data_IF_366777074377
#
_entry.id   IF_366777074377
#
_cell.length_a   1.000
_cell.length_b   1.000
_cell.length_c   1.000
_cell.angle_alpha   90.00
_cell.angle_beta   90.00
_cell.angle_gamma   90.00
#
_symmetry.space_group_name_H-M   'P 1'
#
loop_
_entity.id
_entity.type
_entity.pdbx_description
1 polymer ?
#
# COMPACT_ATOMS: atom_id res chain seq x y z
N UNK A 1 11.54 -14.21 5.41
CA UNK A 1 10.28 -14.09 4.94
C UNK A 1 10.77 -14.32 3.58
N UNK A 2 10.12 -14.39 2.38
CA UNK A 2 10.42 -14.47 1.39
C UNK A 2 8.95 -13.41 0.41
N UNK A 3 9.59 -12.64 -0.27
CA UNK A 3 8.51 -11.75 -1.09
C UNK A 3 8.66 -12.81 -2.87
N UNK A 4 7.21 -12.93 -3.23
CA UNK A 4 7.03 -13.40 -4.33
C UNK A 4 6.56 -12.38 -5.28
N UNK A 5 7.19 -11.38 -6.24
CA UNK A 5 6.14 -10.71 -7.19
C UNK A 5 5.32 -11.81 -7.98
N UNK A 6 4.41 -11.60 -8.03
CA UNK A 6 3.18 -12.07 -8.82
C UNK A 6 2.32 -11.27 -10.38
N UNK A 7 1.97 -12.21 -11.10
CA UNK A 7 0.82 -11.72 -12.07
C UNK A 7 -0.40 -12.33 -12.13
N UNK A 8 -0.98 -11.81 -12.99
CA UNK A 8 -2.56 -12.86 -13.29
C UNK A 8 -2.74 -14.42 -13.36
N UNK A 9 -1.57 -14.91 -14.05
CA UNK A 9 -1.54 -16.11 -14.28
C UNK A 9 -0.61 -17.18 -13.16
N UNK A 10 -0.19 -16.43 -12.15
CA UNK A 10 0.52 -16.82 -11.33
C UNK A 10 -0.83 -17.57 -10.20
N UNK A 11 -0.14 -19.37 -9.99
CA UNK A 11 -0.95 -19.85 -9.02
C UNK A 11 -2.17 -19.43 -7.92
N UNK A 12 -0.94 -18.50 -7.42
CA UNK A 12 -1.26 -17.83 -5.73
C UNK A 12 -2.17 -16.81 -6.31
N UNK A 13 -2.35 -16.51 -7.17
CA UNK A 13 -3.00 -14.95 -7.73
C UNK A 13 -4.50 -15.17 -6.84
N UNK A 14 -5.10 -16.43 -7.35
CA UNK A 14 -6.76 -16.01 -6.26
C UNK A 14 -6.48 -16.07 -4.65
N UNK A 15 -5.99 -16.76 -4.74
CA UNK A 15 -5.51 -16.69 -3.14
C UNK A 15 -5.02 -15.10 -2.71
N UNK A 16 -3.99 -14.52 -3.02
CA UNK A 16 -3.46 -13.49 -3.14
C UNK A 16 -4.66 -11.88 -3.19
N UNK A 17 -5.80 -12.10 -4.07
CA UNK A 17 -7.08 -11.65 -4.53
C UNK A 17 -7.84 -11.71 -2.87
N UNK A 18 -7.78 -12.73 -2.70
CA UNK A 18 -8.59 -13.06 -1.35
C UNK A 18 -8.42 -12.21 0.10
N UNK A 19 -7.01 -12.29 -0.35
CA UNK A 19 -6.56 -11.30 1.18
C UNK A 19 -6.69 -10.29 0.78
N UNK A 20 -6.77 -9.54 -0.31
CA UNK A 20 -6.62 -7.97 -0.40
C UNK A 20 -8.25 -8.12 -0.51
N UNK A 21 -9.07 -8.16 -0.74
CA UNK A 21 -10.79 -8.45 -0.76
C UNK A 21 -11.09 -8.34 0.67
N UNK A 22 -10.77 -9.20 1.16
CA UNK A 22 -11.04 -9.22 2.55
C UNK A 22 -10.53 -8.21 3.58
N UNK A 23 -8.90 -7.68 3.11
CA UNK A 23 -8.63 -6.42 4.24
C UNK A 23 -8.69 -4.83 3.68
N UNK A 24 -9.00 -5.18 2.60
CA UNK A 24 -9.38 -3.15 1.81
C UNK A 24 -10.91 -3.10 1.75
N UNK A 25 -11.27 -2.12 2.10
CA UNK A 25 -12.84 -1.86 1.55
C UNK A 25 -12.78 -1.49 0.37
N UNK A 26 -14.08 -1.47 -0.47
CA UNK A 26 -14.16 -1.44 -1.84
C UNK A 26 -13.95 -0.17 -2.51
N UNK A 27 -13.67 1.24 -1.88
CA UNK A 27 -13.60 2.49 -2.32
C UNK A 27 -12.08 2.52 -2.22
N UNK A 28 -11.06 1.79 -1.33
CA UNK A 28 -9.28 1.83 -1.11
C UNK A 28 -9.42 0.73 -2.17
N UNK A 29 -9.90 -0.21 -3.10
CA UNK A 29 -9.45 -1.35 -4.35
C UNK A 29 -9.84 -0.78 -5.76
N UNK A 30 -9.04 -1.38 -6.42
CA UNK A 30 -9.32 -0.95 -8.03
C UNK A 30 -10.24 -2.04 -8.85
N UNK A 31 -11.19 -1.67 -9.33
CA UNK A 31 -11.80 -2.87 -9.75
C UNK A 31 -10.68 -4.30 -10.48
N UNK A 32 -11.16 -5.11 -10.74
CA UNK A 32 -10.23 -6.43 -11.38
C UNK A 32 -9.48 -6.49 -12.20
N UNK A 33 -10.30 -5.56 -13.34
CA UNK A 33 -9.90 -4.75 -14.68
C UNK A 33 -8.39 -4.15 -14.44
N UNK A 34 -8.82 -3.53 -13.51
CA UNK A 34 -7.89 -2.02 -13.51
C UNK A 34 -6.81 -2.62 -12.49
N UNK A 35 -6.62 -3.59 -11.49
CA UNK A 35 -5.53 -4.32 -10.85
C UNK A 35 -4.74 -5.46 -12.08
N UNK A 36 -5.25 -6.05 -12.82
CA UNK A 36 -4.91 -6.60 -14.04
C UNK A 36 -3.79 -5.78 -14.57
N UNK A 37 -4.54 -4.47 -14.98
CA UNK A 37 -4.00 -3.55 -15.98
C UNK A 37 -2.61 -3.23 -14.95
N UNK A 38 -2.98 -3.35 -14.00
CA UNK A 38 -1.93 -2.50 -13.06
C UNK A 38 -0.50 -3.53 -12.96
N UNK A 39 -0.54 -5.25 -12.92
CA UNK A 39 -0.03 -6.00 -12.49
C UNK A 39 0.95 -5.72 -14.18
N UNK A 40 0.85 -5.17 -15.13
CA UNK A 40 1.44 -5.22 -16.15
C UNK A 40 2.88 -3.65 -16.17
N UNK A 41 2.23 -3.38 -15.32
CA UNK A 41 3.38 -1.85 -14.98
C UNK A 41 4.80 -2.51 -14.38
N UNK A 42 5.47 -1.99 -14.87
CA UNK A 42 6.88 -2.37 -14.47
C UNK A 42 7.26 -1.95 -12.82
N UNK A 43 6.88 -0.41 -12.52
CA UNK A 43 6.70 0.18 -11.17
C UNK A 43 6.00 -0.28 -10.39
N UNK A 44 4.89 -1.34 -10.52
CA UNK A 44 3.80 -1.96 -9.58
C UNK A 44 4.26 -3.05 -9.21
N UNK A 45 4.16 -3.47 -7.97
CA UNK A 45 4.87 -4.66 -7.42
C UNK A 45 3.34 -5.54 -6.40
N UNK A 46 2.86 -6.25 -7.28
CA UNK A 46 1.82 -7.31 -6.10
C UNK A 46 2.67 -8.40 -6.11
N UNK A 47 3.66 -8.73 -4.47
CA UNK A 47 3.93 -9.11 -3.83
C UNK A 47 3.13 -10.33 -2.74
N UNK A 48 3.38 -11.44 -3.03
CA UNK A 48 2.70 -12.53 -2.11
C UNK A 48 4.30 -12.91 -0.88
N UNK A 49 3.21 -12.74 0.47
CA UNK A 49 4.31 -13.15 1.43
C UNK A 49 3.87 -14.40 1.84
N UNK A 50 5.34 -14.76 1.64
CA UNK A 50 5.92 -16.79 2.30
C UNK A 50 6.10 -16.59 3.62
N UNK A 51 5.96 -17.51 4.20
CA UNK A 51 6.92 -18.32 5.62
C UNK A 51 6.56 -19.53 5.37
N UNK A 52 7.86 -20.05 4.44
CA UNK A 52 8.38 -21.89 4.07
C UNK A 52 7.52 -21.30 3.05
N UNK A 53 6.28 -22.46 2.84
CA UNK A 53 5.27 -22.54 1.51
C UNK A 53 3.85 -22.27 1.85
N UNK A 54 3.41 -21.62 3.10
CA UNK A 54 2.54 -20.62 3.36
C UNK A 54 2.47 -19.65 3.11
N UNK A 55 1.13 -19.06 1.73
CA UNK A 55 0.66 -18.15 2.18
C UNK A 55 0.18 -16.70 3.29
N UNK A 56 0.89 -16.00 3.74
CA UNK A 56 0.66 -15.16 4.88
C UNK A 56 -0.10 -13.96 4.78
N UNK A 57 0.47 -13.24 3.83
CA UNK A 57 0.24 -11.70 3.48
C UNK A 57 0.68 -11.29 1.94
N UNK A 58 0.10 -10.52 1.87
CA UNK A 58 0.07 -9.53 0.44
C UNK A 58 1.29 -8.44 1.26
N UNK A 59 1.92 -8.04 -0.11
CA UNK A 59 2.23 -6.47 0.30
C UNK A 59 2.22 -5.83 -0.81
N UNK A 60 1.81 -4.85 -1.83
CA UNK A 60 1.24 -4.59 -2.98
C UNK A 60 1.85 -2.56 -2.83
N UNK A 61 3.30 -2.61 -3.41
CA UNK A 61 4.04 -0.76 -3.91
C UNK A 61 4.10 -0.82 -4.60
N UNK A 62 4.71 0.37 -5.12
CA UNK A 62 5.05 1.20 -6.15
C UNK A 62 6.62 1.42 -5.85
N UNK A 63 7.50 1.35 -6.93
CA UNK A 63 8.83 2.03 -7.43
C UNK A 63 8.97 3.19 -7.80
N UNK A 64 8.85 4.57 -7.28
CA UNK A 64 9.13 5.95 -7.36
C UNK A 64 10.58 5.76 -7.69
N UNK A 65 11.57 5.31 -7.31
CA UNK A 65 12.92 5.17 -7.87
C UNK A 65 13.51 5.45 -6.69
N UNK A 66 13.17 6.60 -6.05
CA UNK A 66 14.39 7.18 -4.58
C UNK A 66 13.43 6.69 -4.03
N UNK A 67 11.72 6.39 -3.84
CA UNK A 67 10.78 5.67 -2.47
C UNK A 67 10.38 4.69 -3.25
N UNK A 68 9.82 3.70 -2.42
CA UNK A 68 8.94 2.43 -2.40
C UNK A 68 7.52 3.12 -1.59
N UNK A 69 6.65 3.14 -2.08
CA UNK A 69 5.17 3.36 -1.92
C UNK A 69 4.57 2.41 -1.80
N UNK A 70 4.03 2.07 -0.06
CA UNK A 70 3.22 0.74 0.18
C UNK A 70 1.90 1.42 0.14
N UNK A 71 1.49 0.34 -0.99
CA UNK A 71 -0.24 0.89 -1.26
C UNK A 71 -1.13 0.16 -0.67
N UNK A 72 -0.87 -1.26 -0.60
CA UNK A 72 -1.49 -1.65 0.62
C UNK A 72 -0.84 -2.80 1.23
N UNK A 73 -0.72 -3.02 2.01
CA UNK A 73 -0.13 -4.35 2.98
C UNK A 73 -1.22 -5.19 4.01
N UNK A 74 -1.32 -6.35 3.73
CA UNK A 74 -2.20 -6.89 4.69
C UNK A 74 -1.64 -8.86 5.22
N UNK A 75 -1.50 -8.71 6.41
CA UNK A 75 -1.87 -10.20 6.40
C UNK A 75 -3.41 -10.87 6.77
N UNK A 76 -2.82 -12.03 6.43
CA UNK A 76 -4.36 -13.19 6.20
C UNK A 76 -4.80 -13.30 7.39
N UNK A 77 -6.13 -12.85 7.75
CA UNK A 77 -6.94 -12.57 9.06
C UNK A 77 -6.51 -13.28 10.12
N UNK A 78 -6.51 -14.76 9.47
CA UNK A 78 -6.59 -16.38 10.38
C UNK A 78 -4.83 -16.18 10.64
N UNK A 79 -3.90 -15.54 10.07
CA UNK A 79 -2.74 -15.26 10.78
C UNK A 79 -1.84 -14.11 11.96
N UNK A 80 -2.90 -13.49 11.93
CA UNK A 80 -2.52 -12.13 12.47
C UNK A 80 -2.40 -12.35 14.16
N UNK A 81 -1.47 -11.46 14.93
CA UNK A 81 -0.96 -11.57 15.83
C UNK A 81 0.20 -12.43 16.02
N UNK A 82 0.79 -13.19 14.55
CA UNK A 82 1.87 -14.04 14.87
C UNK A 82 3.26 -12.99 14.70
N UNK A 83 3.11 -11.96 14.88
CA UNK A 83 4.41 -11.33 14.84
C UNK A 83 4.70 -11.22 13.05
N UNK A 84 3.72 -11.20 11.90
CA UNK A 84 4.20 -11.73 10.66
C UNK A 84 4.36 -10.05 10.08
N UNK A 85 3.86 -9.39 9.91
CA UNK A 85 3.24 -8.04 10.04
C UNK A 85 4.57 -7.15 10.32
N UNK A 86 5.15 -7.49 11.74
CA UNK A 86 6.33 -6.50 12.21
C UNK A 86 7.96 -6.69 11.37
N UNK A 87 7.89 -8.30 11.18
CA UNK A 87 9.07 -8.87 10.81
C UNK A 87 9.23 -8.73 9.23
N UNK A 88 8.04 -8.54 8.08
CA UNK A 88 7.86 -8.49 6.67
C UNK A 88 8.19 -6.82 6.65
N UNK A 89 8.12 -5.65 6.92
CA UNK A 89 8.06 -4.28 7.11
C UNK A 89 9.28 -3.96 7.28
N UNK A 90 9.90 -4.55 8.69
CA UNK A 90 11.42 -4.29 9.24
C UNK A 90 11.98 -4.92 8.24
N UNK A 91 12.04 -5.91 7.51
CA UNK A 91 12.93 -6.69 6.60
C UNK A 91 12.90 -5.16 5.04
N UNK A 92 11.37 -5.26 4.73
CA UNK A 92 11.52 -4.39 3.61
C UNK A 92 11.88 -3.31 3.52
N UNK A 93 11.65 -2.78 4.73
CA UNK A 93 11.76 -1.13 5.44
C UNK A 93 13.84 -0.80 5.47
N UNK A 94 14.54 -1.84 5.78
CA UNK A 94 15.80 -2.09 6.07
C UNK A 94 16.49 -2.15 4.54
N UNK A 95 15.90 -2.84 3.70
CA UNK A 95 16.43 -3.23 2.32
C UNK A 95 15.97 -1.65 1.56
N UNK A 96 15.47 -0.96 1.43
CA UNK A 96 14.67 0.08 0.75
C UNK A 96 14.75 1.55 1.45
N UNK A 97 15.12 1.51 2.75
CA UNK A 97 15.32 2.78 3.43
C UNK A 97 14.11 4.03 3.39
N UNK A 98 13.86 4.10 1.97
CA UNK A 98 12.88 5.21 2.03
C UNK A 98 11.13 5.13 1.65
N UNK A 99 10.58 4.47 2.79
CA UNK A 99 9.54 3.87 2.32
C UNK A 99 8.45 5.03 2.78
N UNK A 100 7.40 4.95 1.83
CA UNK A 100 6.26 6.03 2.54
C UNK A 100 5.14 4.85 2.38
N UNK A 101 4.14 5.06 3.20
CA UNK A 101 2.71 4.17 3.34
C UNK A 101 1.88 5.68 3.81
N UNK A 102 0.11 5.26 3.80
CA UNK A 102 -0.56 5.84 4.16
C UNK A 102 -1.26 5.19 5.45
N UNK A 103 -1.98 5.87 6.90
CA UNK A 103 -2.99 5.23 7.30
C UNK A 103 -4.18 6.13 7.76
N UNK A 104 -5.36 5.49 7.96
CA UNK A 104 -6.55 6.22 8.59
C UNK A 104 -5.78 6.99 9.73
N UNK A 105 -6.40 8.34 9.80
CA UNK A 105 -6.65 9.40 10.38
C UNK A 105 -6.81 8.84 12.19
N UNK A 106 -6.04 9.08 13.01
CA UNK A 106 -6.08 7.95 14.18
C UNK A 106 -7.47 8.65 15.28
N UNK A 107 -8.19 8.39 14.99
CA UNK A 107 -9.35 9.01 15.73
C UNK A 107 -10.17 7.71 16.25
N UNK A 108 -9.70 6.62 16.30
CA UNK A 108 -10.41 5.74 17.08
C UNK A 108 -9.44 4.67 17.22
N UNK A 109 -9.56 3.22 18.31
CA UNK A 109 -8.96 2.55 18.80
C UNK A 109 -8.44 2.10 17.76
N UNK A 110 -8.47 1.32 16.32
CA UNK A 110 -7.95 0.81 15.78
C UNK A 110 -7.36 1.60 14.47
N UNK A 111 -7.57 2.78 14.34
CA UNK A 111 -6.37 3.80 14.03
C UNK A 111 -5.31 3.97 14.59
N UNK A 112 -5.34 4.41 16.02
CA UNK A 112 -4.35 4.31 17.00
C UNK A 112 -3.25 3.49 17.08
N UNK A 113 -3.99 1.75 17.07
CA UNK A 113 -3.31 0.79 17.53
C UNK A 113 -2.48 1.11 15.65
N UNK A 114 -2.81 0.77 14.75
CA UNK A 114 -2.34 0.72 13.27
C UNK A 114 -0.88 1.95 13.41
N UNK A 115 -1.54 3.51 14.01
CA UNK A 115 0.04 4.41 14.22
C UNK A 115 0.53 3.87 15.06
N UNK A 116 0.26 3.59 16.11
CA UNK A 116 1.06 2.86 17.20
C UNK A 116 2.24 1.85 16.78
N UNK A 117 1.50 0.63 15.24
CA UNK A 117 2.30 -0.06 15.19
C UNK A 117 3.26 0.22 14.37
N UNK A 118 3.01 1.12 13.38
CA UNK A 118 4.31 1.58 12.49
C UNK A 118 5.25 2.82 12.98
N UNK A 119 4.49 3.53 14.38
CA UNK A 119 5.87 4.19 15.02
C UNK A 119 6.65 3.05 15.53
N UNK A 120 6.56 2.04 16.27
CA UNK A 120 7.38 0.99 16.96
C UNK A 120 8.10 0.76 15.64
N UNK A 121 8.11 0.27 13.95
CA UNK A 121 8.84 -0.29 13.64
C UNK A 121 9.91 1.18 12.86
N UNK A 122 9.72 2.41 13.43
CA UNK A 122 10.88 3.48 12.68
C UNK A 122 9.83 4.32 11.78
N UNK A 123 9.09 4.32 11.81
CA UNK A 123 7.91 4.87 10.80
C UNK A 123 7.81 6.25 11.77
N UNK A 124 7.78 7.55 10.64
CA UNK A 124 7.34 8.98 11.39
C UNK A 124 6.14 9.50 10.56
N UNK A 125 5.15 9.94 11.92
CA UNK A 125 3.74 10.48 11.28
C UNK A 125 4.36 12.25 10.13
N UNK A 126 4.06 12.34 9.77
CA UNK A 126 4.18 13.73 8.56
C UNK A 126 2.97 14.62 8.50
N UNK A 127 2.82 15.53 8.92
CA UNK A 127 2.34 16.59 8.84
C UNK A 127 1.74 17.31 7.30
N UNK A 128 1.29 16.54 6.84
CA UNK A 128 0.60 17.14 5.10
C UNK A 128 -0.74 17.24 5.17
N UNK A 129 -1.47 18.24 4.85
CA UNK A 129 -2.85 18.12 4.46
C UNK A 129 -3.07 17.16 3.20
N UNK A 130 -3.50 16.11 3.55
CA UNK A 130 -4.20 14.91 2.49
C UNK A 130 -4.83 14.28 2.46
N UNK A 131 -5.63 13.95 1.16
CA UNK A 131 -6.36 13.11 0.35
C UNK A 131 -6.45 12.68 -0.15
N UNK A 132 -6.33 11.13 -0.02
CA UNK A 132 -5.97 10.00 -1.05
C UNK A 132 -7.77 10.07 -2.25
N UNK A 133 -7.35 10.26 -3.23
CA UNK A 133 -8.62 10.00 -4.58
C UNK A 133 -9.07 8.61 -4.53
N UNK A 134 -10.47 8.46 -4.29
CA UNK A 134 -10.92 7.35 -4.39
C UNK A 134 -10.44 6.27 -5.74
N UNK A 135 -10.83 4.37 -5.68
CA UNK A 135 -10.57 4.04 -7.18
C UNK A 135 -11.39 3.76 -7.64
N UNK A 136 -12.68 4.05 -7.03
CA UNK A 136 -14.34 3.83 -7.56
C UNK A 136 -15.17 4.93 -7.85
N UNK A 137 -15.69 5.04 -9.06
CA UNK A 137 -16.81 5.68 -9.17
C UNK A 137 -18.07 6.11 -8.10
N UNK A 138 -18.44 6.93 -7.93
CA UNK A 138 -19.11 7.01 -6.72
C UNK A 138 -19.06 7.21 -5.15
N UNK A 139 -17.39 6.37 -5.21
CA UNK A 139 -16.99 7.00 -3.67
C UNK A 139 -16.50 8.10 -3.43
N UNK A 140 -16.10 8.87 -2.08
CA UNK A 140 -15.46 10.31 -1.88
C UNK A 140 -14.01 9.74 -1.60
N UNK A 141 -13.34 10.45 -1.85
CA UNK A 141 -12.18 10.79 -1.66
C UNK A 141 -11.91 10.69 -0.20
N UNK A 142 -11.03 10.17 0.81
CA UNK A 142 -10.62 10.39 2.27
C UNK A 142 -9.39 10.98 2.64
N UNK A 143 -9.47 11.22 3.54
CA UNK A 143 -8.24 12.06 4.44
C UNK A 143 -7.59 10.94 4.80
N UNK A 144 -6.16 10.66 4.72
CA UNK A 144 -5.31 9.83 5.22
C UNK A 144 -3.85 10.54 5.60
N UNK A 145 -3.18 10.37 6.61
CA UNK A 145 -2.01 10.62 6.91
C UNK A 145 -0.89 9.96 6.35
N UNK A 146 0.22 10.52 6.10
CA UNK A 146 1.27 9.95 5.27
C UNK A 146 2.24 9.74 6.28
N UNK A 147 2.99 8.85 6.47
CA UNK A 147 3.89 8.12 7.04
C UNK A 147 5.99 7.79 6.38
N UNK A 148 6.08 8.12 6.72
CA UNK A 148 7.66 7.62 6.33
C UNK A 148 8.87 7.02 6.66
N UNK A 149 9.70 6.01 6.45
CA UNK A 149 10.02 5.27 7.38
C UNK A 149 11.96 6.12 7.83
N UNK A 150 12.25 6.04 9.20
CA UNK A 150 12.92 7.34 9.74
C UNK A 150 13.63 8.13 8.59
N UNK A 151 12.88 9.30 8.58
CA UNK A 151 12.93 10.41 8.15
C UNK A 151 11.92 11.42 8.08
N UNK A 152 12.11 12.28 7.96
CA UNK A 152 10.65 13.38 7.72
C UNK A 152 10.94 13.88 6.27
N UNK A 153 9.68 13.67 5.59
CA UNK A 153 9.57 14.14 3.86
C UNK A 153 10.08 15.50 3.87
N UNK A 154 10.54 16.19 3.07
CA UNK A 154 10.82 17.52 2.26
C UNK A 154 9.39 17.57 1.62
N UNK A 155 9.17 18.98 1.75
CA UNK A 155 7.72 18.83 0.84
C UNK A 155 8.03 18.76 -0.83
N UNK A 156 9.22 19.17 -1.29
CA UNK A 156 9.45 18.55 -2.82
C UNK A 156 9.44 17.19 -2.63
N UNK A 157 9.79 16.47 -2.06
CA UNK A 157 9.10 14.92 -1.78
C UNK A 157 7.58 14.61 -2.08
N UNK A 158 7.09 15.34 -0.93
CA UNK A 158 6.02 15.39 -0.83
C UNK A 158 5.10 15.59 -2.01
N UNK A 159 5.34 16.65 -2.56
CA UNK A 159 4.99 17.10 -3.91
C UNK A 159 4.95 15.92 -4.60
N UNK A 160 6.74 15.41 -5.39
CA UNK A 160 7.00 14.77 -6.59
C UNK A 160 5.70 13.47 -5.65
N UNK A 161 5.69 12.88 -4.55
CA UNK A 161 5.04 11.68 -4.30
C UNK A 161 3.43 11.81 -4.92
N UNK A 162 2.63 13.42 -4.65
CA UNK A 162 1.46 13.44 -5.43
C UNK A 162 0.86 13.76 -6.35
N UNK A 163 2.36 13.81 -7.36
CA UNK A 163 2.57 13.80 -8.70
C UNK A 163 2.03 12.35 -8.95
N UNK A 164 3.28 11.45 -9.00
CA UNK A 164 3.22 10.63 -9.30
C UNK A 164 2.22 9.78 -8.66
N UNK A 165 1.37 9.79 -7.25
CA UNK A 165 0.27 9.31 -7.36
C UNK A 165 -0.57 9.00 -8.03
N UNK A 166 -1.01 10.55 -8.46
CA UNK A 166 -2.32 11.05 -9.59
C UNK A 166 -1.87 10.55 -11.23
N UNK A 167 -0.82 10.34 -11.34
CA UNK A 167 -0.25 10.39 -13.10
C UNK A 167 0.04 8.88 -12.85
N UNK A 168 0.80 7.55 -12.22
CA UNK A 168 0.71 6.65 -12.24
C UNK A 168 0.19 5.45 -11.17
N UNK A 169 -0.34 6.14 -10.40
CA UNK A 169 -0.64 4.91 -9.28
C UNK A 169 -2.49 4.90 -10.28
N UNK A 170 -3.01 6.61 -9.77
CA UNK A 170 -4.34 6.43 -9.68
C UNK A 170 -4.90 6.42 -11.56
N UNK A 171 -4.25 6.44 -12.81
CA UNK A 171 -4.44 6.20 -14.02
C UNK A 171 -4.78 4.47 -14.06
N UNK A 172 -4.57 3.81 -12.77
CA UNK A 172 -5.15 2.67 -12.45
C UNK A 172 -6.44 2.59 -11.72
N UNK A 173 -7.15 3.40 -12.01
CA UNK A 173 -8.94 3.18 -11.18
C UNK A 173 -9.79 4.06 -12.05
N UNK A 174 -11.15 3.75 -11.65
CA UNK A 174 -12.70 4.57 -12.59
C UNK A 174 -12.10 5.84 -13.11
N UNK A 175 -11.38 6.80 -12.21
CA UNK A 175 -10.96 8.38 -12.14
C UNK A 175 -9.87 8.16 -12.78
N UNK A 176 -9.49 7.67 -14.06
CA UNK A 176 -8.44 7.75 -14.90
C UNK A 176 -8.76 8.80 -15.79
N UNK A 177 -9.88 9.32 -16.17
CA UNK A 177 -10.22 10.39 -17.07
C UNK A 177 -10.33 11.68 -16.54
N UNK A 178 -10.48 11.61 -15.39
CA UNK A 178 -10.86 13.38 -14.60
C UNK A 178 -9.25 13.52 -14.32
N UNK A 179 -8.21 13.19 -14.23
CA UNK A 179 -6.59 13.10 -13.77
C UNK A 179 -5.90 13.70 -14.81
N UNK A 180 -6.80 14.19 -16.33
CA UNK A 180 -5.83 14.43 -17.63
C UNK A 180 -6.91 16.19 -18.16
N UNK A 181 -7.79 16.40 -16.85
CA UNK A 181 -7.90 17.59 -17.01
C UNK A 181 -7.52 18.33 -16.01
#
# INVERSE_FOLDING_TARGET
MNLKRINSNDYCFNKAMEIYKGSFPIFERRTMDDQIKALDDTNYHFEVIYDKEEIVGILLYWDMGRYKYIEHFAIDSKLRGKNYGSRVLKEFCDHNKNVILEIDPPIDEISIKRLNFYLKLGFKLQDFDYTHPSYRKGCKRHSLKIMTFNHNMPKEDYDTFNIFLKRDVMKYSEFKDRLNN
#
